data_IF_273019808126
#
_entry.id   IF_273019808126
#
_cell.length_a   1.000
_cell.length_b   1.000
_cell.length_c   1.000
_cell.angle_alpha   90.00
_cell.angle_beta   90.00
_cell.angle_gamma   90.00
#
_symmetry.space_group_name_H-M   'P 1'
#
loop_
_entity.id
_entity.type
_entity.pdbx_description
1 polymer ?
#
# COMPACT_ATOMS: atom_id res chain seq x y z
N UNK A 1 7.96 46.72 33.76
CA UNK A 1 6.73 46.15 32.90
C UNK A 1 7.67 44.75 32.53
N UNK A 2 6.53 43.27 33.21
CA UNK A 2 7.09 41.54 33.17
C UNK A 2 6.31 41.21 32.00
N UNK A 3 6.91 40.91 30.81
CA UNK A 3 6.83 40.22 29.56
C UNK A 3 6.39 39.03 29.95
N UNK A 4 5.45 38.22 30.34
CA UNK A 4 4.98 36.80 30.43
C UNK A 4 5.37 36.06 29.30
N UNK A 5 6.36 35.68 28.70
CA UNK A 5 6.09 34.65 27.54
C UNK A 5 5.24 33.43 28.03
N UNK A 6 4.26 33.60 27.00
CA UNK A 6 3.12 32.03 26.96
C UNK A 6 4.50 31.22 26.26
N UNK A 7 4.49 30.04 27.03
CA UNK A 7 5.32 28.83 26.32
C UNK A 7 3.95 28.37 25.20
N UNK A 8 3.71 28.04 24.29
CA UNK A 8 2.77 27.10 23.65
C UNK A 8 3.51 25.89 23.45
N UNK A 9 2.80 24.90 23.89
CA UNK A 9 3.11 23.63 23.88
C UNK A 9 2.61 22.97 22.69
N UNK A 10 3.84 22.75 21.75
CA UNK A 10 3.52 21.93 20.43
C UNK A 10 2.86 20.70 20.86
N UNK A 11 1.83 20.49 20.64
CA UNK A 11 0.92 18.84 20.74
C UNK A 11 2.02 18.36 19.78
N UNK A 12 2.60 17.07 20.01
CA UNK A 12 3.45 16.09 19.03
C UNK A 12 2.06 15.76 17.87
N UNK A 13 2.36 15.45 16.71
CA UNK A 13 1.14 15.33 15.80
C UNK A 13 0.63 13.51 16.10
N UNK A 14 -0.11 12.93 15.71
CA UNK A 14 -0.57 11.83 16.23
C UNK A 14 0.39 11.01 14.78
N UNK A 15 1.13 9.82 15.40
CA UNK A 15 1.74 9.13 14.76
C UNK A 15 1.11 8.59 13.74
N UNK A 16 1.52 8.14 12.69
CA UNK A 16 0.90 7.56 11.43
C UNK A 16 0.33 6.49 11.83
N UNK A 17 -1.22 5.62 11.96
CA UNK A 17 -1.88 4.80 12.00
C UNK A 17 -2.12 3.84 10.89
N UNK A 18 -2.70 2.86 10.54
CA UNK A 18 -3.09 1.90 10.02
C UNK A 18 -4.68 2.44 9.81
N UNK A 19 -5.39 2.23 9.09
CA UNK A 19 -7.41 2.76 8.71
C UNK A 19 -7.89 1.72 7.86
N UNK A 20 -8.70 1.09 8.46
CA UNK A 20 -9.49 -0.12 7.37
C UNK A 20 -10.55 0.94 6.69
N UNK A 21 -10.76 0.53 6.05
CA UNK A 21 -12.16 1.31 4.58
C UNK A 21 -12.91 0.32 3.98
N UNK A 22 -13.91 0.01 4.30
CA UNK A 22 -14.68 -0.61 3.42
C UNK A 22 -15.60 0.13 2.66
N UNK A 23 -15.93 0.50 1.26
CA UNK A 23 -17.10 1.39 -0.01
C UNK A 23 -17.13 0.51 -0.62
N UNK A 24 -18.36 0.96 -1.45
CA UNK A 24 -18.96 0.65 -2.50
C UNK A 24 -19.13 1.39 -3.11
N UNK A 25 -18.79 1.60 -4.68
CA UNK A 25 -18.75 2.92 -5.22
C UNK A 25 -19.87 2.61 -5.92
N UNK A 26 -20.31 3.98 -7.02
CA UNK A 26 -21.79 4.07 -7.43
C UNK A 26 -22.10 3.04 -8.65
N UNK A 27 -21.40 2.39 -8.77
CA UNK A 27 -21.59 1.26 -9.97
C UNK A 27 -21.90 -0.10 -9.19
N UNK A 28 -21.44 -0.26 -7.80
CA UNK A 28 -21.95 -1.53 -6.83
C UNK A 28 -21.03 -2.44 -6.81
N UNK A 29 -19.38 -1.73 -6.99
CA UNK A 29 -18.57 -2.24 -6.71
C UNK A 29 -18.03 -2.39 -4.98
N UNK A 30 -17.99 -2.89 -4.33
CA UNK A 30 -17.23 -2.98 -2.94
C UNK A 30 -15.86 -3.02 -3.08
N UNK A 31 -14.91 -2.38 -2.23
CA UNK A 31 -13.96 -2.02 -2.23
C UNK A 31 -13.43 -1.95 -0.65
N UNK A 32 -12.65 -2.91 -0.45
CA UNK A 32 -12.52 -2.75 1.14
C UNK A 32 -10.42 -2.79 0.85
N UNK A 33 -9.76 -1.80 2.23
CA UNK A 33 -8.67 -1.31 2.26
C UNK A 33 -7.89 -0.96 3.38
N UNK A 34 -7.04 -1.59 2.95
CA UNK A 34 -5.79 -1.35 4.76
C UNK A 34 -4.82 0.04 4.22
N UNK A 35 -4.83 0.92 4.79
CA UNK A 35 -3.84 2.00 4.40
C UNK A 35 -3.12 2.62 5.51
N UNK A 36 -2.16 3.34 5.14
CA UNK A 36 -1.14 4.19 6.23
C UNK A 36 -0.54 5.18 5.66
N UNK A 37 -0.97 6.55 6.20
CA UNK A 37 0.02 8.02 5.93
C UNK A 37 1.56 7.85 6.15
N UNK A 38 2.57 8.02 5.04
CA UNK A 38 3.98 8.02 5.15
C UNK A 38 4.29 9.10 6.25
N UNK A 39 5.20 9.07 6.77
CA UNK A 39 5.95 9.83 7.62
C UNK A 39 6.08 11.63 6.87
N UNK A 40 5.91 11.48 6.09
CA UNK A 40 5.74 12.84 5.20
C UNK A 40 4.40 13.21 5.12
N UNK A 41 3.23 12.64 5.60
CA UNK A 41 1.98 13.25 5.94
C UNK A 41 1.17 13.54 4.46
N UNK A 42 1.80 12.88 3.37
CA UNK A 42 1.36 13.31 2.21
C UNK A 42 1.30 11.80 1.47
N UNK A 43 2.24 11.05 1.59
CA UNK A 43 2.06 9.19 0.82
C UNK A 43 1.38 8.66 1.56
N UNK A 44 0.75 7.87 0.82
CA UNK A 44 0.08 6.52 0.96
C UNK A 44 0.34 5.27 0.95
N UNK A 45 0.54 4.07 1.26
CA UNK A 45 0.47 2.96 1.35
C UNK A 45 -0.88 2.02 1.07
N UNK A 46 -1.17 1.62 0.70
CA UNK A 46 -2.36 1.06 0.41
C UNK A 46 -2.23 -0.80 0.16
N UNK A 47 -3.57 -1.55 0.77
CA UNK A 47 -3.17 -2.97 0.46
C UNK A 47 -5.06 -2.89 0.02
N UNK A 48 -4.99 -3.00 -1.17
CA UNK A 48 -6.73 -2.65 -1.46
C UNK A 48 -7.38 -4.47 -2.15
N UNK A 49 -8.23 -4.72 -2.21
CA UNK A 49 -9.75 -5.89 -2.59
C UNK A 49 -10.91 -5.24 -3.07
N UNK A 50 -10.43 -5.19 -4.33
CA UNK A 50 -11.65 -5.14 -5.16
C UNK A 50 -12.82 -6.41 -5.68
N UNK A 51 -13.86 -6.04 -4.87
CA UNK A 51 -15.29 -7.16 -5.85
C UNK A 51 -16.08 -6.94 -6.45
N UNK A 52 -14.91 -7.47 -7.49
CA UNK A 52 -15.47 -7.56 -8.56
C UNK A 52 -16.31 -8.72 -8.92
N UNK A 53 -16.18 -8.91 -10.85
CA UNK A 53 -16.83 -10.60 -10.97
C UNK A 53 -15.56 -11.27 -11.07
N UNK A 54 -14.18 -10.85 -11.07
CA UNK A 54 -13.20 -11.18 -10.80
C UNK A 54 -12.69 -10.65 -9.73
N UNK A 55 -12.38 -11.13 -8.27
CA UNK A 55 -11.90 -9.99 -7.37
C UNK A 55 -10.78 -9.95 -7.55
N UNK A 56 -9.93 -8.62 -7.49
CA UNK A 56 -8.01 -8.26 -7.64
C UNK A 56 -8.01 -7.73 -6.14
N UNK A 57 -6.78 -8.27 -5.74
CA UNK A 57 -5.87 -7.88 -5.01
C UNK A 57 -4.95 -6.79 -5.23
N UNK A 58 -5.01 -5.66 -4.81
CA UNK A 58 -3.57 -5.13 -4.97
C UNK A 58 -2.97 -4.04 -3.88
N UNK A 59 -1.42 -3.77 -4.10
CA UNK A 59 -0.94 -3.28 -3.31
C UNK A 59 -0.20 -1.87 -3.99
N UNK A 60 -1.10 -0.67 -3.80
CA UNK A 60 -0.60 0.85 -3.87
C UNK A 60 0.11 1.67 -3.15
N UNK A 61 1.28 2.30 -4.17
CA UNK A 61 1.82 3.58 -3.56
C UNK A 61 1.44 4.90 -4.05
N UNK A 62 0.82 5.50 -3.37
CA UNK A 62 0.31 6.69 -3.98
C UNK A 62 0.84 7.94 -3.37
N UNK A 63 1.36 8.89 -4.57
CA UNK A 63 1.84 10.29 -3.90
C UNK A 63 0.87 11.62 -4.21
N UNK A 64 1.43 12.24 -3.46
CA UNK A 64 0.32 13.66 -3.63
C UNK A 64 0.71 14.22 -5.24
N UNK A 65 2.32 13.87 -5.67
CA UNK A 65 2.50 14.66 -7.05
C UNK A 65 2.42 13.33 -8.00
N UNK A 66 2.09 13.52 -9.24
CA UNK A 66 1.81 12.56 -10.27
C UNK A 66 3.04 11.62 -10.36
N UNK A 67 3.11 10.76 -10.79
CA UNK A 67 4.12 9.32 -10.84
C UNK A 67 4.33 9.74 -11.98
N UNK A 68 3.36 10.00 -13.06
CA UNK A 68 3.00 9.63 -14.56
C UNK A 68 2.84 8.79 -14.87
N UNK A 69 2.37 8.58 -16.33
CA UNK A 69 1.93 7.39 -16.74
C UNK A 69 2.95 6.75 -17.78
N UNK A 70 2.76 5.63 -17.71
CA UNK A 70 3.92 5.14 -18.48
C UNK A 70 4.25 3.28 -18.61
N UNK A 71 5.25 2.74 -19.05
CA UNK A 71 5.45 1.53 -19.14
C UNK A 71 5.89 1.14 -17.85
N UNK A 72 5.56 -0.30 -16.92
CA UNK A 72 5.92 -0.74 -15.63
C UNK A 72 7.20 -0.55 -15.69
N UNK A 73 7.47 -0.32 -13.90
CA UNK A 73 9.10 0.10 -13.56
C UNK A 73 8.97 -0.47 -12.39
N UNK A 74 10.15 -0.72 -12.19
CA UNK A 74 10.64 -1.17 -11.16
C UNK A 74 10.51 -0.23 -9.96
N UNK A 75 9.84 -0.90 -8.94
CA UNK A 75 9.23 -0.51 -7.54
C UNK A 75 9.92 -1.27 -6.51
N UNK A 76 11.02 -0.76 -5.54
CA UNK A 76 11.59 -1.52 -4.31
C UNK A 76 11.17 -0.90 -3.32
N UNK A 77 10.53 -2.12 -2.28
CA UNK A 77 10.10 -2.06 -1.05
C UNK A 77 11.16 -2.76 -0.02
N UNK A 78 11.40 -1.74 1.14
CA UNK A 78 12.36 -2.61 2.00
C UNK A 78 11.63 -2.53 3.64
N UNK A 79 11.66 -3.49 4.04
CA UNK A 79 10.83 -3.46 5.70
C UNK A 79 12.22 -3.82 6.40
N UNK A 80 12.24 -2.93 7.46
CA UNK A 80 13.09 -2.51 8.79
C UNK A 80 14.71 -2.57 8.41
N UNK A 81 14.47 -1.69 7.04
CA UNK A 81 15.75 -1.50 6.42
C UNK A 81 16.68 -2.58 6.18
N UNK A 82 15.88 -3.52 5.65
CA UNK A 82 16.89 -5.12 5.20
C UNK A 82 16.40 -4.44 3.57
N UNK A 83 17.06 -5.77 3.19
CA UNK A 83 16.94 -6.19 1.49
C UNK A 83 15.76 -4.99 0.73
N UNK A 84 15.81 -5.04 -0.53
CA UNK A 84 15.09 -4.46 -1.23
C UNK A 84 14.30 -5.90 -1.77
N UNK A 85 13.08 -5.84 -2.11
CA UNK A 85 11.96 -6.50 -2.58
C UNK A 85 11.59 -5.57 -4.06
N UNK A 86 12.03 -6.33 -4.99
CA UNK A 86 11.91 -5.21 -6.33
C UNK A 86 10.71 -5.98 -7.23
N UNK A 87 9.57 -5.39 -7.82
CA UNK A 87 8.94 -6.41 -8.40
C UNK A 87 8.47 -4.92 -9.69
N UNK A 88 8.22 -5.21 -10.60
CA UNK A 88 7.64 -3.90 -12.05
C UNK A 88 6.39 -4.04 -11.09
N UNK A 89 5.78 -2.21 -11.37
CA UNK A 89 4.49 -2.28 -11.11
C UNK A 89 3.90 -0.88 -12.39
N UNK A 90 2.73 -0.98 -12.17
CA UNK A 90 2.00 -0.17 -13.41
C UNK A 90 2.38 1.42 -12.75
N UNK A 91 2.10 2.40 -13.70
CA UNK A 91 1.97 3.64 -13.45
C UNK A 91 0.77 4.29 -13.97
N UNK A 92 -0.60 3.95 -13.46
CA UNK A 92 -1.55 4.96 -14.27
C UNK A 92 -1.67 6.30 -14.20
N UNK A 93 -0.79 6.97 -13.24
CA UNK A 93 -0.64 8.22 -13.17
C UNK A 93 -0.40 8.86 -11.82
N UNK A 94 -1.18 8.99 -10.91
CA UNK A 94 -0.89 9.67 -9.70
C UNK A 94 -0.29 8.76 -8.34
N UNK A 95 -0.33 7.54 -8.62
CA UNK A 95 0.60 6.44 -8.19
C UNK A 95 0.98 5.18 -8.76
N UNK A 96 1.62 4.41 -8.08
CA UNK A 96 1.54 2.62 -8.59
C UNK A 96 0.97 2.18 -7.65
N UNK A 97 1.18 0.36 -8.51
CA UNK A 97 0.26 -0.55 -8.37
C UNK A 97 0.88 -1.60 -8.73
N UNK A 98 0.51 -2.72 -7.80
CA UNK A 98 0.98 -4.21 -8.19
C UNK A 98 -0.21 -4.99 -8.29
N UNK A 99 -0.58 -5.94 -9.36
CA UNK A 99 -1.87 -6.87 -8.93
C UNK A 99 -1.30 -8.53 -8.68
N UNK A 100 0.45 -8.35 -8.83
CA UNK A 100 0.85 -9.59 -9.04
C UNK A 100 0.63 -10.46 -8.06
N UNK A 101 0.07 -11.68 -8.45
CA UNK A 101 -0.41 -12.44 -6.49
C UNK A 101 0.98 -13.31 -5.56
N UNK A 102 2.27 -13.60 -6.59
CA UNK A 102 3.48 -13.27 -5.75
C UNK A 102 3.87 -12.35 -5.26
N UNK A 103 3.65 -11.05 -5.86
CA UNK A 103 4.67 -10.07 -5.38
C UNK A 103 3.50 -9.61 -4.08
N UNK A 104 1.91 -9.64 -3.96
CA UNK A 104 1.21 -9.33 -3.03
C UNK A 104 1.48 -10.34 -1.82
N UNK A 105 1.24 -11.51 -2.58
CA UNK A 105 1.72 -12.50 -1.05
C UNK A 105 3.09 -12.42 -0.23
N UNK A 106 3.92 -12.11 -1.02
CA UNK A 106 5.74 -11.95 -0.17
C UNK A 106 6.00 -10.63 0.45
N UNK A 107 5.33 -9.37 0.13
CA UNK A 107 5.05 -8.39 0.59
C UNK A 107 4.08 -8.07 1.50
N UNK A 108 2.65 -9.07 1.85
CA UNK A 108 2.02 -8.41 2.91
C UNK A 108 2.51 -9.66 4.24
N UNK A 109 3.20 -10.91 3.56
CA UNK A 109 3.66 -11.49 5.00
C UNK A 109 5.32 -10.83 5.38
N UNK A 110 5.97 -10.26 4.73
CA UNK A 110 6.81 -8.99 5.12
C UNK A 110 6.32 -8.18 5.70
N UNK A 111 5.53 -7.26 5.37
CA UNK A 111 4.95 -6.25 5.96
C UNK A 111 3.78 -6.42 7.57
N UNK A 112 3.25 -7.83 7.83
CA UNK A 112 2.96 -8.23 8.99
C UNK A 112 4.10 -8.46 10.06
N UNK A 113 4.73 -8.62 9.68
CA UNK A 113 6.01 -8.81 10.45
C UNK A 113 6.95 -7.35 10.85
N UNK A 114 6.87 -6.66 10.34
CA UNK A 114 7.68 -5.68 10.37
C UNK A 114 7.12 -4.33 10.57
N UNK A 115 8.12 -3.81 11.59
CA UNK A 115 8.05 -2.28 12.10
C UNK A 115 7.48 -0.83 11.29
N UNK A 116 8.57 -0.88 10.43
CA UNK A 116 9.23 -0.17 9.00
C UNK A 116 8.74 -0.94 7.61
N UNK A 117 8.21 -0.04 6.57
CA UNK A 117 8.63 -0.12 5.15
C UNK A 117 9.00 1.15 4.38
N UNK A 118 9.84 0.60 3.62
CA UNK A 118 10.29 2.12 2.68
C UNK A 118 9.57 1.45 1.54
N UNK A 119 9.34 2.38 0.66
CA UNK A 119 8.85 2.45 -0.79
C UNK A 119 9.83 3.79 -1.42
N UNK A 120 10.71 2.88 -2.90
CA UNK A 120 11.50 3.52 -3.62
C UNK A 120 10.95 3.04 -5.51
N UNK A 121 10.80 4.36 -5.87
CA UNK A 121 10.67 4.47 -7.32
C UNK A 121 11.28 5.86 -7.87
N UNK A 122 10.90 5.83 -9.42
CA UNK A 122 11.33 7.01 -10.42
C UNK A 122 9.91 7.39 -10.59
N UNK A 123 9.76 9.03 -10.68
CA UNK A 123 8.59 9.10 -11.35
C UNK A 123 8.96 9.04 -12.62
N UNK A 124 8.06 9.86 -13.40
CA UNK A 124 7.98 10.10 -15.30
C UNK A 124 9.40 10.97 -16.16
N UNK A 125 9.71 11.79 -14.72
CA UNK A 125 10.92 12.23 -15.42
C UNK A 125 12.15 11.79 -14.68
N UNK A 126 12.19 10.51 -14.33
CA UNK A 126 13.60 9.69 -13.57
C UNK A 126 13.89 10.16 -12.22
N UNK A 127 13.49 11.33 -11.76
CA UNK A 127 13.55 11.68 -10.43
C UNK A 127 13.17 10.73 -9.52
N UNK A 128 14.04 10.45 -8.56
CA UNK A 128 13.93 9.66 -7.21
C UNK A 128 12.50 9.93 -6.67
N UNK A 129 11.48 8.92 -6.42
CA UNK A 129 10.54 9.33 -5.13
C UNK A 129 10.72 8.24 -4.19
N UNK A 130 11.01 8.57 -2.83
CA UNK A 130 10.60 7.55 -1.66
C UNK A 130 9.96 7.93 -0.46
N UNK A 131 9.00 7.12 0.21
CA UNK A 131 8.66 7.71 1.32
C UNK A 131 8.72 6.13 2.42
N UNK A 132 8.88 6.56 3.81
CA UNK A 132 8.44 6.04 4.87
C UNK A 132 7.08 5.71 5.59
N UNK A 133 7.02 4.73 6.02
CA UNK A 133 5.72 4.17 6.48
C UNK A 133 5.74 3.19 7.75
N UNK A 134 4.84 3.21 8.54
CA UNK A 134 4.84 2.38 9.87
C UNK A 134 4.09 1.16 9.45
N UNK A 135 4.55 -0.11 9.50
CA UNK A 135 3.79 -1.46 9.41
C UNK A 135 2.90 -1.50 10.31
N UNK A 136 1.71 -2.36 10.29
CA UNK A 136 0.61 -2.32 10.89
C UNK A 136 1.03 -3.22 12.17
N UNK A 137 0.31 -2.95 13.46
CA UNK A 137 0.37 -3.69 14.95
C UNK A 137 0.11 -4.92 14.91
N UNK A 138 -0.48 -5.40 14.01
CA UNK A 138 -1.21 -6.50 13.83
C UNK A 138 -1.72 -7.05 12.74
N UNK A 139 -1.55 -8.35 12.69
CA UNK A 139 -2.30 -9.00 10.82
C UNK A 139 -3.22 -8.66 10.78
N UNK A 140 -4.36 -8.60 11.28
CA UNK A 140 -5.95 -8.57 11.24
C UNK A 140 -6.49 -7.86 10.08
N UNK A 141 -6.52 -6.53 9.71
CA UNK A 141 -6.67 -5.43 8.96
C UNK A 141 -6.51 -5.99 7.73
N UNK A 142 -5.01 -6.49 7.72
CA UNK A 142 -4.55 -7.67 6.20
C UNK A 142 -4.83 -8.81 5.98
N UNK A 143 -4.76 -9.30 6.89
CA UNK A 143 -6.39 -10.76 6.96
C UNK A 143 -7.26 -10.08 6.59
N UNK A 144 -7.88 -9.46 6.48
CA UNK A 144 -9.56 -8.88 6.35
C UNK A 144 -9.45 -8.47 4.81
N UNK A 145 -8.62 -7.90 4.54
CA UNK A 145 -8.79 -7.13 3.05
C UNK A 145 -8.64 -8.82 2.28
N UNK A 146 -7.23 -9.00 2.57
CA UNK A 146 -7.27 -10.40 1.76
C UNK A 146 -8.35 -11.37 1.71
N UNK A 147 -8.81 -11.69 2.71
CA UNK A 147 -9.67 -12.95 2.46
C UNK A 147 -11.06 -12.33 1.91
N UNK A 148 -11.30 -10.81 2.04
CA UNK A 148 -12.59 -10.40 1.24
C UNK A 148 -12.47 -10.62 -0.30
N UNK A 149 -10.95 -10.61 -0.70
CA UNK A 149 -10.86 -11.43 -2.08
C UNK A 149 -10.54 -12.23 -2.56
N UNK A 150 -10.41 -13.47 -1.41
CA UNK A 150 -9.98 -15.13 -1.84
C UNK A 150 -8.41 -15.21 -1.27
N UNK A 151 -7.95 -14.50 -0.76
CA UNK A 151 -6.54 -14.50 -0.91
C UNK A 151 -6.70 -15.08 0.62
N UNK A 152 -4.96 -16.14 1.21
CA UNK A 152 -4.66 -16.21 2.49
C UNK A 152 -3.35 -15.35 2.19
N UNK A 153 -2.89 -14.77 3.61
CA UNK A 153 -2.33 -14.69 4.10
C UNK A 153 -1.07 -15.39 4.12
N UNK A 154 0.25 -15.29 3.48
CA UNK A 154 1.12 -15.90 3.28
C UNK A 154 1.33 -17.23 1.86
N UNK A 155 -0.13 -17.27 1.60
CA UNK A 155 -0.14 -18.57 0.14
C UNK A 155 -0.25 -17.84 -0.99
N UNK A 156 0.35 -18.14 -1.90
CA UNK A 156 0.03 -17.53 -3.26
C UNK A 156 -1.06 -18.27 -4.11
N UNK A 157 -1.67 -17.60 -4.25
CA UNK A 157 -3.03 -17.85 -4.32
C UNK A 157 -3.15 -18.93 -6.06
N UNK A 158 -3.64 -19.95 -6.14
CA UNK A 158 -3.58 -20.81 -7.36
C UNK A 158 -4.60 -20.20 -8.62
N UNK A 159 -4.47 -20.22 -9.57
CA UNK A 159 -4.68 -19.71 -10.96
C UNK A 159 -5.97 -20.56 -10.77
N UNK A 160 -7.21 -19.93 -11.43
CA UNK A 160 -8.30 -20.76 -11.75
C UNK A 160 -8.40 -21.49 -13.10
N UNK A 161 -8.99 -22.83 -13.24
CA UNK A 161 -8.37 -23.34 -14.36
C UNK A 161 -8.93 -23.07 -15.19
N UNK A 162 -7.97 -23.04 -16.48
CA UNK A 162 -8.24 -22.47 -18.08
C UNK A 162 -9.65 -23.11 -18.30
N UNK A 163 -10.66 -21.83 -18.75
CA UNK A 163 -12.05 -22.06 -18.93
C UNK A 163 -12.35 -23.16 -20.17
N UNK A 164 -11.02 -23.19 -21.00
CA UNK A 164 -11.15 -23.93 -22.15
C UNK A 164 -10.94 -25.74 -22.04
N UNK A 165 -11.21 -26.20 -20.53
CA UNK A 165 -10.44 -27.69 -19.77
C UNK A 165 -12.21 -28.24 -19.75
N UNK A 166 -13.28 -28.03 -20.81
CA UNK A 166 -13.94 -28.72 -20.12
C UNK A 166 -14.67 -28.82 -21.75
#
# INVERSE_FOLDING_TARGET
MIALLLLQAVTPAPAPAWKLADRTNPAGVRSISASVTGNDGLSRFVVKCDVASEPIVSIQFIQPQPLGQGPDKAVAVRFDGGPAFTYNWQFPGSGTYTADPEAITRLTTFLVKSKTLRVETTNGANFAVQANFVAPSSDAMIRQVLGVCGYTLGVVPTPPPPKDAQ
#
